data_IF_899458270243
#
_entry.id   IF_899458270243
#
_cell.length_a   1.000
_cell.length_b   1.000
_cell.length_c   1.000
_cell.angle_alpha   90.00
_cell.angle_beta   90.00
_cell.angle_gamma   90.00
#
_symmetry.space_group_name_H-M   'P 1'
#
loop_
_entity.id
_entity.type
_entity.pdbx_description
1 polymer ?
#
# COMPACT_ATOMS: atom_id res chain seq x y z
N UNK A 1 -10.30 -13.82 12.61
CA UNK A 1 -10.99 -15.38 12.90
C UNK A 1 -10.97 -15.79 14.62
N UNK A 2 -9.79 -16.55 15.10
CA UNK A 2 -9.61 -17.21 16.21
C UNK A 2 -10.42 -16.14 17.21
N UNK A 3 -9.40 -14.81 17.25
CA UNK A 3 -9.76 -14.23 18.40
C UNK A 3 -11.85 -13.93 18.49
N UNK A 4 -12.20 -13.61 17.65
CA UNK A 4 -13.60 -13.29 17.49
C UNK A 4 -14.73 -14.38 17.11
N UNK A 5 -14.11 -15.57 16.92
CA UNK A 5 -14.92 -16.67 16.10
C UNK A 5 -15.84 -16.59 15.24
N UNK A 6 -15.08 -15.40 13.73
CA UNK A 6 -15.63 -15.08 12.82
C UNK A 6 -15.55 -16.07 11.78
N UNK A 7 -15.76 -16.06 10.28
CA UNK A 7 -15.79 -16.21 9.19
C UNK A 7 -14.49 -15.47 8.99
N UNK A 8 -13.68 -16.18 7.72
CA UNK A 8 -12.63 -15.83 7.14
C UNK A 8 -13.23 -14.32 5.70
N UNK A 9 -14.54 -14.34 5.20
CA UNK A 9 -14.95 -13.17 4.64
C UNK A 9 -14.71 -11.79 5.90
N UNK A 10 -15.63 -11.94 7.08
CA UNK A 10 -16.30 -11.53 7.94
C UNK A 10 -14.63 -10.65 8.59
N UNK A 11 -13.61 -11.27 8.54
CA UNK A 11 -12.01 -11.01 9.21
C UNK A 11 -11.50 -10.47 7.93
N UNK A 12 -11.31 -10.58 6.60
CA UNK A 12 -11.02 -10.08 5.75
C UNK A 12 -12.25 -8.49 5.05
N UNK A 13 -13.14 -8.48 5.27
CA UNK A 13 -14.01 -7.35 5.36
C UNK A 13 -13.49 -6.61 6.05
N UNK A 14 -13.23 -6.64 8.04
CA UNK A 14 -12.69 -5.93 8.60
C UNK A 14 -11.17 -5.70 8.58
N UNK A 15 -10.60 -5.92 8.00
CA UNK A 15 -9.27 -5.76 7.63
C UNK A 15 -9.19 -5.02 6.90
N UNK A 16 -10.07 -5.18 5.92
CA UNK A 16 -10.07 -3.98 4.27
C UNK A 16 -10.91 -2.46 5.11
N UNK A 17 -11.78 -2.45 5.77
CA UNK A 17 -12.32 -1.62 6.95
C UNK A 17 -11.38 -0.29 7.65
N UNK A 18 -10.17 -1.69 8.34
CA UNK A 18 -9.15 -0.81 9.12
C UNK A 18 -7.61 -0.15 8.33
N UNK A 19 -8.18 -1.38 7.26
CA UNK A 19 -6.84 -0.41 6.40
C UNK A 19 -7.21 0.69 5.90
N UNK A 20 -8.82 1.02 5.39
CA UNK A 20 -9.12 2.72 5.07
C UNK A 20 -9.59 3.23 5.76
N UNK A 21 -9.62 3.20 7.12
CA UNK A 21 -9.60 3.70 8.26
C UNK A 21 -8.09 4.40 8.40
N UNK A 22 -6.87 3.54 8.32
CA UNK A 22 -5.44 4.12 8.48
C UNK A 22 -5.25 5.23 7.33
N UNK A 23 -5.42 4.55 6.36
CA UNK A 23 -4.96 5.46 4.97
C UNK A 23 -5.80 7.40 5.29
N UNK A 24 -7.12 7.46 6.00
CA UNK A 24 -7.47 8.58 6.31
C UNK A 24 -6.60 9.09 7.53
N UNK A 25 -6.04 8.21 8.05
CA UNK A 25 -5.12 8.76 9.21
C UNK A 25 -3.67 9.26 8.73
N UNK A 26 -3.52 8.70 7.89
CA UNK A 26 -2.25 9.14 7.00
C UNK A 26 -2.59 10.19 5.91
N UNK A 27 -3.45 10.09 5.77
CA UNK A 27 -4.08 11.32 4.75
C UNK A 27 -3.98 12.70 5.91
N UNK A 28 -4.70 12.93 6.65
CA UNK A 28 -4.56 14.01 7.80
C UNK A 28 -3.17 13.91 8.24
N UNK A 29 -2.50 13.14 8.78
CA UNK A 29 -1.39 13.61 9.75
C UNK A 29 -0.08 14.06 8.34
N UNK A 30 -0.13 14.02 7.01
CA UNK A 30 0.55 14.79 5.79
C UNK A 30 0.04 15.57 5.83
N UNK A 31 -0.78 16.30 5.88
CA UNK A 31 -1.51 17.76 6.00
C UNK A 31 -1.00 18.46 7.01
N UNK A 32 -1.10 17.70 8.44
CA UNK A 32 -0.25 18.73 9.29
C UNK A 32 0.93 19.24 9.56
N UNK A 33 1.37 20.53 9.89
CA UNK A 33 2.69 21.16 10.26
C UNK A 33 3.70 19.49 11.04
N UNK A 34 4.75 19.12 10.62
CA UNK A 34 5.19 18.21 11.40
C UNK A 34 6.50 18.66 11.70
N UNK A 35 7.46 18.93 12.67
CA UNK A 35 9.01 18.70 13.05
C UNK A 35 9.73 17.86 12.06
N UNK A 36 9.43 16.54 11.37
CA UNK A 36 9.91 16.18 10.85
C UNK A 36 10.29 16.39 8.93
N UNK A 37 12.00 16.49 8.85
CA UNK A 37 11.70 16.34 7.09
C UNK A 37 10.78 15.98 6.26
N UNK A 38 10.06 17.07 5.55
CA UNK A 38 9.03 16.39 4.44
C UNK A 38 9.31 14.77 3.31
N UNK A 39 10.89 14.74 3.24
CA UNK A 39 11.61 13.70 2.46
C UNK A 39 11.64 12.29 3.61
N UNK A 40 11.50 12.74 4.75
CA UNK A 40 11.27 11.53 5.69
C UNK A 40 9.77 11.03 5.84
N UNK A 41 8.96 11.94 5.60
CA UNK A 41 7.26 11.43 5.78
C UNK A 41 7.03 10.80 4.27
N UNK A 42 7.79 11.84 3.07
CA UNK A 42 7.56 10.55 1.93
C UNK A 42 8.10 9.78 1.73
N UNK A 43 9.31 9.31 2.24
CA UNK A 43 9.49 7.82 2.32
C UNK A 43 8.76 6.71 2.74
N UNK A 44 8.05 7.35 4.33
CA UNK A 44 7.25 6.21 4.62
C UNK A 44 5.95 6.12 4.25
N UNK A 45 5.56 7.27 3.51
CA UNK A 45 4.26 7.02 3.01
C UNK A 45 4.41 6.22 1.42
N UNK A 46 5.08 6.58 0.93
CA UNK A 46 5.83 5.93 -0.76
C UNK A 46 6.15 4.17 -0.19
N UNK A 47 6.67 4.06 0.82
CA UNK A 47 7.08 2.89 1.48
C UNK A 47 5.12 1.89 1.51
N UNK A 48 4.28 2.47 2.15
CA UNK A 48 2.89 2.07 2.51
C UNK A 48 2.15 2.11 1.01
N UNK A 49 2.35 2.68 0.01
CA UNK A 49 1.94 2.52 -1.20
C UNK A 49 2.28 1.44 -2.11
N UNK A 50 3.67 1.49 -1.96
CA UNK A 50 4.63 0.31 -2.65
C UNK A 50 3.73 -1.05 -2.20
N UNK A 51 3.20 -1.37 -1.20
CA UNK A 51 2.47 -2.59 -0.68
C UNK A 51 1.40 -2.82 -0.91
N UNK A 52 0.47 -1.45 -1.30
CA UNK A 52 -0.78 -1.61 -2.23
C UNK A 52 -0.56 -2.12 -3.28
N UNK A 53 0.58 -1.73 -4.53
CA UNK A 53 1.01 -1.92 -6.04
C UNK A 53 1.12 -3.17 -5.78
N UNK A 54 2.26 -3.98 -5.02
CA UNK A 54 2.51 -5.03 -4.59
C UNK A 54 1.34 -5.86 -4.33
N UNK A 55 0.42 -5.53 -3.82
CA UNK A 55 -0.55 -6.66 -3.41
C UNK A 55 -2.27 -6.45 -4.18
N UNK A 56 -1.76 -5.38 -5.05
CA UNK A 56 -3.32 -5.12 -5.67
C UNK A 56 -3.73 -6.38 -6.32
N UNK A 57 -3.10 -7.41 -7.03
CA UNK A 57 -3.57 -8.22 -8.30
C UNK A 57 -3.16 -9.91 -7.54
N UNK A 58 -2.63 -9.96 -6.12
CA UNK A 58 -2.95 -11.04 -5.62
C UNK A 58 -1.06 -10.62 -4.71
N UNK A 59 -0.35 -11.85 -4.12
CA UNK A 59 0.85 -11.93 -3.47
C UNK A 59 1.54 -11.73 -4.90
N UNK A 60 1.89 -10.38 -4.85
CA UNK A 60 2.87 -9.98 -6.53
C UNK A 60 4.57 -9.94 -5.79
N UNK A 61 4.40 -10.38 -3.83
CA UNK A 61 6.20 -9.63 -3.67
C UNK A 61 6.42 -12.01 -3.73
N UNK A 62 5.76 -12.35 -3.59
CA UNK A 62 6.00 -14.17 -3.85
C UNK A 62 6.24 -14.25 -5.20
N UNK A 63 5.18 -13.78 -5.93
CA UNK A 63 4.79 -14.20 -7.56
C UNK A 63 4.84 -13.02 -8.39
N UNK A 64 6.59 -12.63 -8.67
CA UNK A 64 7.15 -11.67 -9.21
C UNK A 64 6.37 -11.03 -10.90
N UNK A 65 5.93 -11.99 -11.31
CA UNK A 65 5.61 -12.12 -12.54
C UNK A 65 4.54 -11.22 -12.24
N UNK A 66 3.39 -10.88 -11.38
CA UNK A 66 2.27 -10.40 -11.22
C UNK A 66 2.95 -8.65 -11.09
N UNK A 67 4.08 -8.55 -11.16
CA UNK A 67 4.76 -6.77 -11.10
C UNK A 67 5.35 -6.83 -12.60
N UNK A 68 5.98 -7.32 -13.11
CA UNK A 68 6.37 -7.57 -14.57
C UNK A 68 6.06 -5.77 -15.25
N UNK A 69 4.49 -5.67 -15.54
CA UNK A 69 4.44 -4.48 -16.21
C UNK A 69 4.56 -3.14 -15.59
N UNK A 70 4.40 -3.54 -13.91
CA UNK A 70 4.82 -2.32 -12.99
C UNK A 70 6.37 -1.89 -13.62
N UNK A 71 7.10 -2.92 -13.25
CA UNK A 71 8.46 -2.63 -13.46
C UNK A 71 9.33 -2.59 -14.61
N UNK A 72 8.65 -3.06 -15.87
CA UNK A 72 9.47 -2.54 -17.54
C UNK A 72 8.89 -0.86 -17.06
N UNK A 73 7.49 -0.88 -16.98
CA UNK A 73 7.16 0.92 -17.35
C UNK A 73 8.32 1.58 -16.33
N UNK A 74 8.33 1.02 -15.59
CA UNK A 74 8.90 2.25 -14.26
C UNK A 74 10.80 2.25 -14.64
N UNK A 75 11.35 0.97 -14.84
CA UNK A 75 12.81 0.85 -14.91
C UNK A 75 13.19 0.64 -16.40
N UNK A 76 12.94 -0.06 -16.85
CA UNK A 76 13.07 -0.41 -18.31
C UNK A 76 12.98 0.21 -19.66
N UNK A 77 11.26 0.59 -19.59
CA UNK A 77 10.98 1.29 -20.99
C UNK A 77 10.89 2.68 -20.54
N UNK A 78 11.41 3.66 -21.54
CA UNK A 78 11.30 4.74 -21.41
C UNK A 78 10.12 5.57 -22.00
N UNK A 79 10.31 6.84 -21.50
CA UNK A 79 8.61 7.72 -21.59
C UNK A 79 8.79 7.92 -23.42
N UNK A 80 8.03 7.66 -24.53
CA UNK A 80 8.73 8.68 -25.78
C UNK A 80 8.76 10.12 -25.19
N UNK A 81 9.47 10.65 -26.38
CA UNK A 81 9.50 11.56 -26.31
C UNK A 81 8.40 12.74 -27.29
#
# INVERSE_FOLDING_TARGET
MNEHGVSEVEAVKFCWEEISRAWKDIAEECQKPTPLPVTLTERVLNFARSINVIYENGDGYTHSHLLKEHIDSLLADPVPL
#
